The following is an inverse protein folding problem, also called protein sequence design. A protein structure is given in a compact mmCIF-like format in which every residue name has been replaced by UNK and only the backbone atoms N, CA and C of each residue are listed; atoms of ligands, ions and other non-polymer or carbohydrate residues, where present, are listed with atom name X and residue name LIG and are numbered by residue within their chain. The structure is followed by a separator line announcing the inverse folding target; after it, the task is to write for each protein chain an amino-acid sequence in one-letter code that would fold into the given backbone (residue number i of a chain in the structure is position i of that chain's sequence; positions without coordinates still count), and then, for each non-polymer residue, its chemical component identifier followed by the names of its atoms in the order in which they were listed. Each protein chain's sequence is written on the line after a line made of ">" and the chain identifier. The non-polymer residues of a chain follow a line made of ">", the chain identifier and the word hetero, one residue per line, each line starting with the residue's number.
data_IF_839093292449
#
_entry.id   IF_839093292449
#
_cell.length_a   1.000
_cell.length_b   1.000
_cell.length_c   1.000
_cell.angle_alpha   90.00
_cell.angle_beta   90.00
_cell.angle_gamma   90.00
#
_symmetry.space_group_name_H-M   'P 1'
#
loop_
_entity.id
_entity.type
_entity.pdbx_description
1 polymer ?
#
# COMPACT_ATOMS: atom_id res chain seq x y z
N UNK A 1 2.10 -27.88 21.85
CA UNK A 1 2.94 -27.92 21.46
C UNK A 1 3.30 -26.36 20.88
N UNK A 2 4.84 -26.26 20.83
CA UNK A 2 5.42 -25.25 20.25
C UNK A 2 5.34 -25.18 18.74
N UNK A 3 5.37 -23.65 18.54
CA UNK A 3 4.97 -23.54 16.86
C UNK A 3 6.55 -23.69 16.16
N UNK A 4 7.24 -23.24 16.56
CA UNK A 4 8.62 -23.95 16.15
C UNK A 4 9.90 -24.58 17.82
N UNK A 5 10.09 -25.49 17.45
CA UNK A 5 10.69 -26.23 18.19
C UNK A 5 11.96 -25.93 18.48
N UNK A 6 12.76 -25.49 19.52
CA UNK A 6 14.12 -24.99 19.73
C UNK A 6 14.61 -24.14 21.57
N UNK A 7 15.72 -23.93 21.34
CA UNK A 7 16.27 -23.46 22.33
C UNK A 7 15.20 -21.59 22.66
N UNK A 8 15.32 -21.72 23.91
CA UNK A 8 14.04 -20.70 24.41
C UNK A 8 12.56 -21.20 24.95
N UNK A 9 12.32 -22.26 23.41
CA UNK A 9 11.04 -22.37 23.42
C UNK A 9 10.60 -24.28 24.39
N UNK A 10 12.31 -24.32 24.41
CA UNK A 10 12.42 -25.13 25.60
C UNK A 10 12.64 -24.75 26.91
N UNK A 11 12.17 -25.46 28.25
CA UNK A 11 11.83 -25.32 29.24
C UNK A 11 12.99 -26.60 30.00
N UNK A 12 13.11 -27.59 29.69
CA UNK A 12 14.46 -28.53 29.61
C UNK A 12 14.04 -29.84 28.91
N UNK A 13 15.61 -30.22 28.92
CA UNK A 13 15.91 -31.31 27.59
C UNK A 13 16.68 -32.31 28.30
N UNK A 14 15.87 -33.77 28.45
CA UNK A 14 16.65 -34.97 29.24
C UNK A 14 17.00 -36.03 28.58
N UNK A 15 18.22 -36.39 28.50
CA UNK A 15 18.60 -37.49 28.12
C UNK A 15 17.46 -39.05 28.54
N UNK A 16 16.80 -40.07 27.93
CA UNK A 16 16.65 -41.21 28.71
C UNK A 16 17.32 -42.22 28.78
N UNK A 17 17.46 -43.62 30.13
CA UNK A 17 18.13 -44.15 29.78
C UNK A 17 18.61 -45.35 28.41
N UNK A 18 17.00 -45.80 27.38
CA UNK A 18 16.87 -46.16 26.18
C UNK A 18 17.82 -45.19 25.29
N UNK A 19 18.52 -44.31 25.55
CA UNK A 19 19.06 -43.44 24.15
C UNK A 19 18.01 -42.15 23.76
N UNK A 20 17.04 -42.44 24.35
CA UNK A 20 15.81 -41.41 23.75
C UNK A 20 15.95 -39.82 24.03
N UNK A 21 15.29 -38.97 24.01
CA UNK A 21 15.31 -37.57 24.17
C UNK A 21 13.94 -36.97 25.01
N UNK A 22 13.97 -36.54 26.28
CA UNK A 22 12.54 -35.78 27.00
C UNK A 22 12.57 -33.91 26.73
N UNK A 23 11.75 -33.80 26.20
CA UNK A 23 11.99 -32.19 26.47
C UNK A 23 10.41 -31.64 27.00
N UNK A 24 10.97 -31.03 27.75
CA UNK A 24 9.68 -30.10 28.07
C UNK A 24 9.40 -28.36 27.93
N UNK A 25 8.54 -28.44 27.15
CA UNK A 25 8.29 -27.12 27.03
C UNK A 25 7.64 -25.31 27.72
N UNK A 26 8.07 -24.64 27.62
CA UNK A 26 7.61 -23.47 28.35
C UNK A 26 5.42 -23.71 28.12
N UNK A 27 4.82 -23.47 29.33
CA UNK A 27 3.76 -22.68 28.85
C UNK A 27 3.34 -21.91 28.98
N UNK A 28 4.43 -20.74 29.07
CA UNK A 28 4.12 -19.16 28.30
C UNK A 28 3.95 -18.90 27.31
N UNK A 29 4.06 -17.57 26.60
CA UNK A 29 4.72 -16.98 25.18
C UNK A 29 6.31 -17.86 24.74
N UNK A 30 7.02 -17.61 25.73
CA UNK A 30 8.21 -17.94 25.61
C UNK A 30 8.31 -19.58 24.52
N UNK A 31 7.29 -20.40 24.58
CA UNK A 31 6.95 -21.79 23.76
C UNK A 31 7.05 -21.58 22.52
N UNK A 32 6.44 -20.46 21.94
CA UNK A 32 6.62 -19.69 20.96
C UNK A 32 7.99 -18.90 20.16
N UNK A 33 8.88 -19.10 21.37
CA UNK A 33 9.83 -18.09 20.57
C UNK A 33 11.12 -18.40 20.57
N UNK A 34 11.20 -20.27 19.61
CA UNK A 34 12.69 -20.11 19.71
C UNK A 34 13.47 -19.53 18.77
N UNK A 35 14.92 -20.07 19.11
CA UNK A 35 16.30 -18.91 19.07
C UNK A 35 16.38 -18.06 19.87
N UNK A 36 16.92 -17.60 19.56
CA UNK A 36 17.68 -15.76 19.77
C UNK A 36 16.40 -14.65 19.86
N UNK A 37 15.77 -14.12 20.23
CA UNK A 37 14.84 -13.10 19.86
C UNK A 37 15.58 -12.06 18.68
N UNK A 38 14.50 -11.45 18.38
CA UNK A 38 14.78 -10.32 17.46
C UNK A 38 14.36 -9.03 19.10
N UNK A 39 15.61 -8.70 19.17
CA UNK A 39 15.52 -7.97 20.37
C UNK A 39 15.63 -6.64 20.35
N UNK A 40 16.44 -5.92 18.77
CA UNK A 40 16.57 -4.92 18.07
C UNK A 40 15.12 -4.88 17.73
N UNK A 41 14.20 -5.40 17.49
CA UNK A 41 12.94 -5.21 16.84
C UNK A 41 11.96 -4.96 18.08
N UNK A 42 12.31 -5.76 18.67
CA UNK A 42 11.43 -5.76 20.10
C UNK A 42 11.65 -4.18 21.03
N UNK A 43 12.65 -3.82 21.05
CA UNK A 43 12.81 -2.51 21.77
C UNK A 43 12.89 -1.07 20.36
N UNK A 44 12.39 -1.71 19.37
CA UNK A 44 11.82 -0.34 18.22
C UNK A 44 11.01 -0.47 18.16
N UNK A 45 9.61 -1.24 18.45
CA UNK A 45 8.68 -1.69 18.81
C UNK A 45 8.44 -0.74 19.85
N UNK A 46 8.98 -0.48 21.53
CA UNK A 46 8.88 -0.21 22.38
C UNK A 46 8.86 1.09 22.33
N UNK A 47 9.81 1.60 21.10
CA UNK A 47 10.77 2.88 21.02
C UNK A 47 9.43 3.22 20.41
N UNK A 48 8.58 2.98 19.69
CA UNK A 48 7.53 3.07 18.81
C UNK A 48 6.40 3.85 19.64
N UNK A 49 6.00 2.48 20.24
CA UNK A 49 4.95 2.73 21.17
C UNK A 49 5.28 3.88 22.35
N UNK A 50 6.21 3.90 23.31
CA UNK A 50 6.78 5.13 23.60
C UNK A 50 6.28 6.64 23.11
N UNK A 51 6.47 6.85 21.70
CA UNK A 51 6.60 7.96 21.07
C UNK A 51 5.69 8.29 20.95
N UNK A 52 4.63 7.64 20.08
CA UNK A 52 3.37 7.36 19.77
C UNK A 52 2.64 7.63 21.23
N UNK A 53 2.71 7.53 22.47
CA UNK A 53 1.70 7.53 23.72
C UNK A 53 2.54 8.80 24.02
N UNK A 54 3.62 9.27 23.70
CA UNK A 54 3.97 11.01 24.38
C UNK A 54 3.36 11.86 23.50
N UNK A 55 3.14 11.39 22.09
CA UNK A 55 2.17 12.09 21.42
C UNK A 55 0.95 12.45 21.66
N UNK A 56 0.27 11.60 22.26
CA UNK A 56 -1.35 12.02 22.76
C UNK A 56 -2.00 11.00 21.35
N UNK A 57 -2.58 10.07 22.00
CA UNK A 57 -3.34 9.54 20.82
C UNK A 57 -4.81 10.29 20.45
N UNK A 58 -5.15 11.17 21.01
CA UNK A 58 -6.21 11.92 20.82
C UNK A 58 -6.08 12.86 19.86
N UNK A 59 -5.00 13.51 19.85
CA UNK A 59 -4.09 14.72 19.20
C UNK A 59 -3.69 13.92 18.00
N UNK A 60 -3.43 12.93 18.32
CA UNK A 60 -2.87 11.90 16.44
C UNK A 60 -3.96 11.64 15.75
N UNK A 61 -5.44 10.94 16.56
CA UNK A 61 -6.78 11.14 16.03
C UNK A 61 -7.56 12.04 14.94
N UNK A 62 -7.51 13.17 16.17
CA UNK A 62 -7.81 14.19 15.52
C UNK A 62 -7.22 14.70 14.29
N UNK A 63 -5.72 14.89 14.03
CA UNK A 63 -4.68 15.03 12.71
C UNK A 63 -5.43 14.18 12.03
N UNK A 64 -5.03 13.18 12.15
CA UNK A 64 -5.98 11.86 11.03
C UNK A 64 -7.47 12.22 10.57
N UNK A 65 -8.11 12.62 11.24
CA UNK A 65 -9.45 12.82 11.02
C UNK A 65 -9.27 14.63 10.26
N UNK A 66 -8.08 15.28 10.47
CA UNK A 66 -8.45 16.37 10.00
C UNK A 66 -7.89 15.73 8.72
N UNK A 67 -7.08 15.56 8.18
CA UNK A 67 -6.82 15.06 6.99
C UNK A 67 -7.37 13.81 6.03
N UNK A 68 -8.05 13.10 6.74
CA UNK A 68 -9.14 12.58 6.01
C UNK A 68 -9.98 13.01 5.22
N UNK A 69 -10.62 14.34 6.05
CA UNK A 69 -11.38 15.10 5.61
C UNK A 69 -10.80 16.08 4.54
N UNK A 70 -9.86 16.86 4.40
CA UNK A 70 -9.17 17.58 3.29
C UNK A 70 -9.16 16.75 2.00
N UNK A 71 -8.87 15.13 2.37
CA UNK A 71 -8.16 14.62 1.24
C UNK A 71 -9.78 14.42 0.38
N UNK A 72 -10.66 14.02 1.06
CA UNK A 72 -12.26 13.34 1.04
C UNK A 72 -12.73 14.49 0.07
N UNK A 73 -12.66 15.88 0.61
CA UNK A 73 -13.56 17.29 0.55
C UNK A 73 -12.49 17.71 -1.07
N UNK A 74 -11.39 17.44 -0.91
CA UNK A 74 -10.52 17.39 -2.21
C UNK A 74 -10.57 16.58 -3.23
N UNK A 75 -11.09 15.51 -3.24
CA UNK A 75 -11.13 14.29 -3.99
C UNK A 75 -12.72 14.74 -4.59
N UNK A 76 -13.49 14.94 -3.74
CA UNK A 76 -14.99 15.34 -4.31
C UNK A 76 -15.08 16.13 -5.09
N UNK A 77 -14.17 17.54 -5.15
CA UNK A 77 -14.10 18.57 -6.13
C UNK A 77 -13.65 18.34 -7.28
N UNK A 78 -13.71 16.90 -7.83
CA UNK A 78 -13.06 16.11 -9.17
C UNK A 78 -14.27 15.40 -9.43
N UNK A 79 -15.41 15.29 -10.23
CA UNK A 79 -16.05 14.77 -10.69
C UNK A 79 -16.22 13.40 -11.59
N UNK A 80 -14.76 12.75 -12.09
CA UNK A 80 -14.62 11.90 -12.76
C UNK A 80 -13.81 11.23 -11.41
N UNK A 81 -13.66 11.45 -10.15
CA UNK A 81 -13.41 10.31 -8.79
C UNK A 81 -14.44 10.03 -7.92
N UNK A 82 -14.39 8.91 -8.19
CA UNK A 82 -14.89 7.85 -7.33
C UNK A 82 -14.68 7.36 -6.08
N UNK A 83 -14.62 7.59 -4.64
CA UNK A 83 -14.31 6.93 -4.00
C UNK A 83 -14.63 5.99 -3.68
N UNK A 84 -14.47 4.63 -3.44
CA UNK A 84 -14.96 3.43 -2.73
C UNK A 84 -15.09 3.56 -1.40
N UNK A 85 -16.50 3.25 -0.87
CA UNK A 85 -16.57 2.63 0.54
C UNK A 85 -17.85 1.61 0.39
N UNK A 86 -17.68 0.71 1.92
CA UNK A 86 -18.74 -0.35 1.83
C UNK A 86 -19.51 -0.01 2.65
N UNK A 87 -18.85 1.03 4.02
CA UNK A 87 -19.56 1.11 4.90
C UNK A 87 -20.55 2.80 4.73
N UNK A 88 -19.68 3.60 3.72
CA UNK A 88 -20.88 5.11 3.27
C UNK A 88 -20.16 5.74 4.15
N UNK A 89 -20.34 7.35 3.79
CA UNK A 89 -19.21 8.24 3.72
C UNK A 89 -19.21 8.36 5.32
N UNK A 90 -20.02 8.47 6.13
CA UNK A 90 -19.45 8.91 7.53
C UNK A 90 -19.33 7.80 8.47
N UNK A 91 -18.67 6.46 8.12
CA UNK A 91 -18.05 5.67 8.55
C UNK A 91 -16.94 6.20 9.44
N UNK A 92 -16.18 5.46 10.21
CA UNK A 92 -14.95 5.90 10.94
C UNK A 92 -14.30 5.06 10.29
N UNK A 93 -13.25 5.54 9.58
CA UNK A 93 -11.91 5.14 8.66
C UNK A 93 -10.16 5.81 9.50
N UNK A 94 -10.06 4.80 9.07
CA UNK A 94 -7.93 5.71 9.28
C UNK A 94 -7.55 5.85 8.05
N UNK A 95 -6.68 6.46 8.39
CA UNK A 95 -6.06 7.74 6.58
C UNK A 95 -5.79 6.70 5.59
N UNK A 96 -6.70 5.84 4.76
CA UNK A 96 -6.24 5.16 3.81
C UNK A 96 -7.79 5.55 2.74
N UNK A 97 -7.50 5.90 1.81
CA UNK A 97 -8.72 5.98 0.90
C UNK A 97 -8.22 5.07 -0.68
N UNK A 98 -9.63 4.46 -0.85
CA UNK A 98 -9.28 3.60 -2.64
C UNK A 98 -10.34 4.41 -3.21
N UNK A 99 -9.98 4.68 -4.49
CA UNK A 99 -10.68 5.57 -5.53
C UNK A 99 -10.48 4.48 -6.36
N UNK A 100 -11.25 5.32 -7.98
CA UNK A 100 -10.91 4.78 -9.07
C UNK A 100 -11.40 6.33 -9.68
N UNK A 101 -10.03 6.63 -11.00
CA UNK A 101 -10.97 8.02 -11.62
C UNK A 101 -11.41 7.67 -13.04
N UNK A 102 -12.14 8.15 -13.27
CA UNK A 102 -13.20 7.53 -15.01
C UNK A 102 -12.60 8.21 -15.97
N UNK A 103 -11.96 7.25 -16.71
CA UNK A 103 -11.19 7.39 -18.02
C UNK A 103 -10.13 7.11 -17.94
N UNK A 104 -9.52 6.65 -16.58
CA UNK A 104 -8.30 6.36 -16.43
C UNK A 104 -8.32 4.52 -15.91
N UNK A 105 -7.09 4.16 -16.14
CA UNK A 105 -6.59 3.10 -15.59
C UNK A 105 -5.80 3.36 -14.57
N UNK A 106 -6.39 2.74 -13.44
CA UNK A 106 -5.22 3.00 -12.06
C UNK A 106 -3.75 2.55 -11.95
N UNK A 107 -3.63 2.12 -12.71
CA UNK A 107 -2.24 1.59 -12.82
C UNK A 107 -1.46 2.57 -13.51
N UNK A 108 -1.68 3.15 -14.63
CA UNK A 108 -1.64 4.31 -15.56
C UNK A 108 -1.87 5.89 -14.52
N UNK A 109 -2.92 5.38 -13.79
CA UNK A 109 -2.78 6.90 -13.11
C UNK A 109 -1.63 6.95 -11.36
N UNK A 110 -1.65 5.69 -11.12
CA UNK A 110 -0.68 5.64 -9.90
C UNK A 110 1.40 5.60 -10.61
N UNK A 111 0.99 5.24 -11.30
CA UNK A 111 2.49 5.91 -12.24
C UNK A 111 2.61 7.15 -12.49
N UNK A 112 1.80 7.89 -13.46
CA UNK A 112 1.66 9.15 -13.64
C UNK A 112 2.19 10.29 -12.24
N UNK A 113 1.28 9.90 -11.15
CA UNK A 113 1.36 10.65 -9.86
C UNK A 113 2.73 10.13 -9.36
N UNK A 114 3.50 9.23 -9.73
CA UNK A 114 4.91 8.83 -8.92
C UNK A 114 5.82 9.69 -10.26
N UNK A 115 5.68 9.66 -11.19
CA UNK A 115 7.00 10.05 -12.38
C UNK A 115 6.84 11.60 -12.52
N UNK A 116 5.02 12.13 -12.75
CA UNK A 116 5.70 13.43 -13.02
C UNK A 116 4.75 14.37 -11.74
N UNK A 117 4.52 13.80 -10.70
CA UNK A 117 4.36 14.64 -9.39
C UNK A 117 5.04 13.86 -8.03
N UNK A 118 6.05 12.79 -8.15
CA UNK A 118 6.75 12.47 -6.94
C UNK A 118 6.07 11.69 -6.17
N UNK A 119 4.56 11.08 -6.22
CA UNK A 119 3.56 11.01 -4.96
C UNK A 119 3.57 9.57 -5.18
N UNK A 120 3.77 8.49 -4.30
CA UNK A 120 3.85 7.26 -4.27
C UNK A 120 2.23 6.84 -3.24
N UNK A 121 1.69 5.83 -4.67
CA UNK A 121 0.18 5.73 -4.05
C UNK A 121 0.58 4.28 -4.30
N UNK A 122 -0.34 3.28 -4.36
CA UNK A 122 -0.89 1.57 -4.83
C UNK A 122 -1.54 1.90 -5.57
N UNK A 123 -1.71 1.33 -6.99
CA UNK A 123 -2.70 0.73 -7.42
C UNK A 123 -2.78 -1.23 -6.98
N UNK A 124 -4.15 -1.69 -7.76
CA UNK A 124 -4.72 -2.89 -7.79
C UNK A 124 -5.66 -3.24 -6.63
N UNK A 125 -5.53 -4.45 -6.32
CA UNK A 125 -6.84 -4.77 -5.37
C UNK A 125 -6.72 -5.10 -3.87
N UNK A 126 -5.34 -4.69 -3.54
CA UNK A 126 -4.96 -4.83 -2.04
C UNK A 126 -4.90 -6.32 -1.41
N UNK A 127 -4.98 -7.26 -2.05
CA UNK A 127 -5.38 -8.59 -1.40
C UNK A 127 -6.80 -8.81 -0.68
N UNK A 128 -7.56 -7.33 -1.50
CA UNK A 128 -9.06 -7.91 -0.96
C UNK A 128 -9.80 -7.42 -2.26
N UNK A 129 -9.52 -8.82 -3.01
CA UNK A 129 -10.00 -9.00 -4.41
C UNK A 129 -11.58 -8.91 -4.54
N UNK A 130 -12.60 -10.35 -3.47
CA UNK A 130 -13.46 -9.96 -3.74
C UNK A 130 -14.41 -9.02 -3.52
N UNK A 131 -13.93 -8.27 -2.46
CA UNK A 131 -14.09 -6.52 -1.76
C UNK A 131 -14.29 -6.21 -3.12
N UNK A 132 -12.95 -5.68 -3.80
CA UNK A 132 -12.61 -4.59 -4.58
C UNK A 132 -13.63 -5.22 -5.43
N UNK A 133 -13.82 -6.26 -6.26
CA UNK A 133 -14.50 -6.62 -7.83
C UNK A 133 -15.95 -6.03 -7.61
N UNK A 134 -16.80 -6.24 -5.67
CA UNK A 134 -18.03 -6.06 -6.07
C UNK A 134 -18.09 -4.39 -5.54
N UNK A 135 -17.15 -3.83 -5.14
CA UNK A 135 -17.42 -1.76 -5.15
C UNK A 135 -16.86 -1.55 -6.61
N UNK A 136 -16.21 -2.25 -7.63
CA UNK A 136 -16.22 -1.77 -8.98
C UNK A 136 -17.51 -2.62 -9.76
N UNK A 137 -18.42 -2.85 -9.00
CA UNK A 137 -19.20 -3.06 -9.60
C UNK A 137 -19.25 -4.83 -10.79
N UNK A 138 -18.14 -5.25 -10.17
CA UNK A 138 -18.14 -6.59 -10.96
C UNK A 138 -18.41 -7.75 -10.12
N UNK A 139 -18.99 -8.92 -11.26
CA UNK A 139 -19.04 -10.21 -10.18
C UNK A 139 -18.15 -10.80 -9.35
N UNK A 140 -18.23 -11.10 -7.96
CA UNK A 140 -17.21 -11.17 -7.25
C UNK A 140 -16.80 -12.63 -7.54
N UNK A 141 -17.36 -13.67 -8.26
CA UNK A 141 -17.01 -14.74 -8.43
C UNK A 141 -16.00 -15.22 -9.55
N UNK A 142 -16.34 -13.47 -10.86
CA UNK A 142 -14.81 -13.52 -11.67
C UNK A 142 -13.64 -13.92 -11.56
N UNK A 143 -12.79 -14.38 -11.98
CA UNK A 143 -11.01 -14.53 -11.79
C UNK A 143 -10.56 -13.75 -12.76
N UNK A 144 -9.47 -13.15 -12.06
CA UNK A 144 -8.53 -12.97 -12.59
C UNK A 144 -7.39 -12.22 -12.44
N UNK A 145 -5.91 -11.60 -13.27
CA UNK A 145 -4.91 -11.74 -12.26
C UNK A 145 -4.79 -10.54 -11.59
N UNK A 146 -4.32 -10.57 -10.34
CA UNK A 146 -3.83 -9.73 -9.27
C UNK A 146 -3.22 -8.21 -9.87
N UNK A 147 -4.25 -7.00 -9.88
CA UNK A 147 -3.38 -5.79 -10.47
C UNK A 147 -2.56 -6.18 -11.73
N UNK A 148 -3.05 -6.67 -12.76
CA UNK A 148 -2.23 -6.82 -14.18
C UNK A 148 -2.68 -5.17 -14.53
N UNK A 149 -1.87 -4.33 -15.24
CA UNK A 149 -2.44 -3.04 -15.99
C UNK A 149 -3.54 -3.18 -16.62
N UNK A 150 -3.16 -4.46 -17.83
CA UNK A 150 -3.80 -5.10 -19.14
C UNK A 150 -4.42 -6.10 -18.38
N UNK A 151 -5.77 -5.98 -18.81
CA UNK A 151 -6.72 -7.56 -18.70
C UNK A 151 -6.54 -8.72 -19.77
N UNK A 152 -6.88 -9.14 -19.89
CA UNK A 152 -6.94 -10.25 -20.93
C UNK A 152 -7.91 -9.48 -22.01
N UNK A 153 -7.94 -9.96 -23.37
CA UNK A 153 -8.53 -9.44 -24.52
C UNK A 153 -10.12 -9.96 -23.98
N UNK A 154 -11.28 -8.67 -23.75
CA UNK A 154 -12.41 -8.66 -23.88
C UNK A 154 -12.91 -8.89 -22.08
N UNK A 155 -11.53 -8.44 -20.84
CA UNK A 155 -12.05 -8.04 -19.99
C UNK A 155 -11.54 -6.84 -19.39
N UNK A 156 -12.15 -6.30 -18.49
CA UNK A 156 -12.13 -4.90 -18.04
C UNK A 156 -10.55 -5.23 -16.63
N UNK A 157 -9.71 -4.12 -17.12
CA UNK A 157 -8.53 -3.66 -15.92
C UNK A 157 -9.62 -3.44 -14.83
N UNK A 158 -9.59 -4.37 -13.91
CA UNK A 158 -10.32 -4.30 -12.13
C UNK A 158 -9.37 -3.54 -11.43
N UNK A 159 -8.40 -2.41 -11.13
CA UNK A 159 -7.96 -2.40 -10.34
C UNK A 159 -8.53 -0.55 -9.87
N UNK A 160 -7.87 -0.29 -8.75
CA UNK A 160 -7.88 1.10 -7.74
C UNK A 160 -6.83 1.41 -7.52
N UNK A 161 -6.83 2.53 -7.07
CA UNK A 161 -6.07 3.40 -6.67
C UNK A 161 -6.05 3.45 -4.64
N UNK A 162 -5.08 3.40 -4.06
CA UNK A 162 -5.35 3.49 -2.83
C UNK A 162 -3.89 4.60 -1.88
N UNK A 163 -4.36 5.66 -1.74
CA UNK A 163 -3.47 7.10 -0.89
C UNK A 163 -3.81 5.93 0.38
N UNK A 164 -2.22 6.25 1.40
CA UNK A 164 -2.38 6.18 2.79
C UNK A 164 -1.44 7.31 3.02
N UNK A 165 -1.84 7.60 4.49
CA UNK A 165 -1.45 8.70 4.99
C UNK A 165 -1.81 8.68 6.69
N UNK A 166 -1.16 9.62 7.51
CA UNK A 166 -1.33 9.87 8.83
C UNK A 166 -0.88 10.98 9.71
N UNK A 167 -1.03 11.00 10.61
CA UNK A 167 -0.58 11.54 12.03
C UNK A 167 0.37 13.00 11.31
N UNK A 168 1.60 12.39 10.73
CA UNK A 168 2.89 12.57 10.28
C UNK A 168 3.33 13.70 9.04
N UNK A 169 1.95 13.35 7.99
CA UNK A 169 1.45 13.70 6.82
C UNK A 169 1.88 15.45 7.03
N UNK A 170 2.22 16.03 6.32
CA UNK A 170 2.55 17.54 5.81
C UNK A 170 1.08 17.50 5.59
N UNK A 171 0.41 19.26 5.99
CA UNK A 171 -0.96 19.50 4.84
C UNK A 171 -0.59 20.14 3.60
N UNK A 172 0.73 20.08 3.40
CA UNK A 172 1.64 20.33 1.81
C UNK A 172 1.68 19.40 0.92
N UNK A 173 1.83 18.16 1.37
CA UNK A 173 1.39 17.00 0.82
C UNK A 173 -0.15 16.31 0.59
N UNK A 174 -1.03 16.23 1.15
CA UNK A 174 -1.99 16.46 1.07
C UNK A 174 -2.67 17.43 -0.11
N UNK A 175 -2.33 18.86 -0.17
CA UNK A 175 -2.35 19.45 -1.18
C UNK A 175 -1.91 19.45 -2.47
N UNK A 176 -0.76 19.17 -2.39
CA UNK A 176 -0.08 18.83 -3.67
C UNK A 176 -0.49 17.30 -4.39
N UNK A 177 -0.94 16.39 -3.52
CA UNK A 177 -1.71 15.37 -4.01
C UNK A 177 -2.95 15.50 -4.68
N UNK A 178 -3.88 16.28 -4.15
CA UNK A 178 -5.14 16.54 -4.51
C UNK A 178 -5.11 17.60 -5.75
N UNK A 179 -4.22 18.65 -5.77
CA UNK A 179 -3.89 19.14 -7.21
C UNK A 179 -3.40 18.31 -8.11
N UNK A 180 -2.38 17.36 -8.17
CA UNK A 180 -2.14 16.48 -8.99
C UNK A 180 -3.33 15.46 -9.63
N UNK A 181 -3.91 15.13 -8.73
CA UNK A 181 -5.39 14.62 -9.19
C UNK A 181 -5.95 15.04 -10.16
N UNK A 182 -6.23 16.57 -9.54
CA UNK A 182 -7.10 17.29 -10.54
C UNK A 182 -6.60 17.72 -11.66
N UNK A 183 -5.33 18.12 -11.84
CA UNK A 183 -4.42 18.15 -12.96
C UNK A 183 -4.18 17.21 -14.06
N UNK A 184 -4.12 16.06 -13.36
CA UNK A 184 -4.27 14.45 -14.03
C UNK A 184 -5.67 14.73 -14.73
N UNK A 185 -5.82 14.76 -14.08
CA UNK A 185 -7.86 14.50 -14.73
C UNK A 185 -8.05 15.57 -15.71
N UNK A 186 -7.58 16.75 -15.58
CA UNK A 186 -7.76 17.72 -16.69
C UNK A 186 -7.41 17.47 -17.73
N UNK A 187 -6.25 17.75 -17.71
CA UNK A 187 -4.67 18.02 -18.43
C UNK A 187 -4.14 16.60 -19.34
N UNK A 188 -4.66 15.43 -18.58
CA UNK A 188 -3.91 14.18 -19.05
C UNK A 188 -2.50 14.30 -18.22
N UNK A 189 -2.12 12.83 -18.90
CA UNK A 189 -0.41 12.85 -18.29
C UNK A 189 0.31 13.52 -19.47
N UNK A 190 1.70 14.02 -18.87
CA UNK A 190 2.22 14.34 -20.01
C UNK A 190 3.33 13.69 -20.81
N UNK A 191 4.35 12.21 -19.89
CA UNK A 191 4.68 11.84 -20.34
C UNK A 191 3.78 10.42 -21.15
N UNK A 192 4.08 9.53 -21.95
CA UNK A 192 3.99 7.90 -22.39
C UNK A 192 4.04 7.40 -21.69
N UNK A 193 3.45 6.06 -20.73
CA UNK A 193 3.71 5.14 -20.60
C UNK A 193 3.41 3.62 -21.37
N UNK A 194 4.17 3.04 -21.05
CA UNK A 194 3.79 1.19 -21.56
C UNK A 194 4.02 0.04 -20.14
N UNK A 195 3.17 -0.81 -20.57
CA UNK A 195 3.26 -2.03 -19.72
C UNK A 195 4.76 -3.14 -19.66
N UNK A 196 5.90 -2.98 -18.64
CA UNK A 196 6.85 -4.06 -18.61
C UNK A 196 6.89 -4.45 -17.32
N UNK A 197 6.79 -6.16 -17.99
CA UNK A 197 6.66 -7.09 -16.42
C UNK A 197 5.59 -6.48 -15.77
N UNK A 198 4.45 -6.23 -16.54
CA UNK A 198 3.26 -6.23 -15.69
C UNK A 198 3.13 -5.16 -14.67
N UNK A 199 4.12 -4.23 -15.06
CA UNK A 199 3.87 -2.55 -14.63
C UNK A 199 3.92 -1.44 -15.47
N UNK A 200 2.90 -0.66 -14.92
CA UNK A 200 3.04 0.22 -16.04
C UNK A 200 4.25 1.55 -16.05
N UNK A 201 4.84 1.90 -16.70
CA UNK A 201 6.27 2.54 -16.23
C UNK A 201 6.54 3.25 -17.84
N UNK A 202 7.07 4.68 -17.20
CA UNK A 202 7.31 5.85 -18.06
C UNK A 202 8.07 5.40 -19.34
N UNK A 203 7.64 5.77 -20.67
CA UNK A 203 8.39 5.64 -21.80
C UNK A 203 9.71 5.90 -22.38
N UNK A 204 10.78 5.78 -21.63
CA UNK A 204 11.81 6.70 -21.42
C UNK A 204 12.61 6.60 -23.12
N UNK A 205 11.99 5.58 -24.47
CA UNK A 205 12.22 5.60 -25.46
C UNK A 205 12.39 6.96 -26.26
N UNK A 206 11.38 7.60 -26.46
CA UNK A 206 11.02 8.78 -26.82
C UNK A 206 12.33 10.45 -26.30
N UNK A 207 13.40 9.74 -25.49
CA UNK A 207 13.86 10.56 -25.32
C UNK A 207 15.35 10.42 -25.23
N UNK A 208 15.88 10.35 -26.54
CA UNK A 208 17.57 10.89 -26.62
C UNK A 208 17.69 11.59 -27.44
N UNK A 209 18.19 13.03 -27.52
CA UNK A 209 18.40 13.73 -28.47
C UNK A 209 19.94 13.30 -28.99
N UNK A 210 19.63 13.03 -30.32
CA UNK A 210 20.68 12.57 -31.17
C UNK A 210 22.04 13.25 -30.87
N UNK A 211 23.11 12.58 -29.84
CA UNK A 211 24.11 13.05 -29.89
C UNK A 211 24.61 13.42 -31.82
N UNK A 212 24.64 14.81 -31.87
CA UNK A 212 26.03 14.76 -32.67
C UNK A 212 27.05 14.36 -32.54
N UNK A 213 27.60 13.54 -32.65
CA UNK A 213 28.74 13.01 -33.00
C UNK A 213 29.56 14.16 -34.26
N UNK A 214 29.86 15.18 -34.01
CA UNK A 214 30.97 16.12 -34.77
C UNK A 214 31.63 15.42 -35.64
N UNK A 215 31.92 15.32 -36.63
CA UNK A 215 32.96 15.56 -38.21
C UNK A 215 33.79 16.47 -37.04
N UNK A 216 35.20 15.94 -37.12
CA UNK A 216 36.30 16.32 -36.45
C UNK A 216 37.67 15.78 -36.61
N UNK A 217 38.26 15.82 -37.97
CA UNK A 217 40.01 15.66 -38.29
C UNK A 217 40.10 13.82 -38.54
#
# INVERSE_FOLDING_TARGET
>A
EPYLAGGGASRSVSRRADGGVDVRWHDSAARHEAGSPNVIGAYAIASACKALTEAGFDTLVAREEYLIRKVREGLAGVPEVRVLSLFGDDAPRVGVLSFVVEGWNSSHFAAALSAEYGIGVRDGLFCAHPLLRTLLGSDPQTQGECGAPEAAPGEKSLNAIRVSFGAGTPDEHVERFVNAVRELVSDGARWNYRTEDGRCVPDTTSGSPASAAGSGA
#
